data_IF_501616727668
#
_entry.id   IF_501616727668
#
_cell.length_a   1.000
_cell.length_b   1.000
_cell.length_c   1.000
_cell.angle_alpha   90.00
_cell.angle_beta   90.00
_cell.angle_gamma   90.00
#
_symmetry.space_group_name_H-M   'P 1'
#
loop_
_entity.id
_entity.type
_entity.pdbx_description
1 polymer ?
#
# COMPACT_ATOMS: atom_id res chain seq x y z
N UNK A 1 20.09 -3.94 -16.39
CA UNK A 1 19.08 -2.74 -17.01
C UNK A 1 17.89 -2.54 -16.02
N UNK A 2 17.74 -1.32 -15.75
CA UNK A 2 17.09 -0.79 -14.41
C UNK A 2 16.03 -0.25 -15.47
N UNK A 3 14.50 -1.31 -15.39
CA UNK A 3 13.85 -0.98 -16.27
C UNK A 3 12.64 -0.04 -15.38
N UNK A 4 11.82 0.50 -16.36
CA UNK A 4 11.02 1.84 -15.39
C UNK A 4 10.43 1.64 -14.17
N UNK A 5 11.18 2.16 -13.28
CA UNK A 5 10.40 1.64 -11.83
C UNK A 5 9.04 1.68 -11.78
N UNK A 6 8.64 0.01 -11.92
CA UNK A 6 7.13 -0.52 -12.32
C UNK A 6 6.35 -0.43 -10.87
N UNK A 7 5.29 0.62 -11.00
CA UNK A 7 4.80 1.27 -9.67
C UNK A 7 4.34 -0.21 -8.79
N UNK A 8 4.27 -0.06 -7.56
CA UNK A 8 4.54 -1.08 -6.61
C UNK A 8 2.43 -1.68 -6.97
N UNK A 9 2.74 -3.06 -6.63
CA UNK A 9 1.53 -3.56 -6.98
C UNK A 9 -0.04 -3.34 -6.25
N UNK A 10 0.62 -2.45 -4.79
CA UNK A 10 -0.48 -1.83 -4.09
C UNK A 10 -1.09 -0.51 -5.14
N UNK A 11 -0.47 0.11 -6.06
CA UNK A 11 -0.81 1.29 -6.67
C UNK A 11 -2.12 0.95 -7.69
N UNK A 12 -3.39 1.51 -7.56
CA UNK A 12 -4.52 1.68 -8.29
C UNK A 12 -4.15 2.00 -9.87
N UNK A 13 -4.96 1.62 -10.79
CA UNK A 13 -4.46 1.85 -11.89
C UNK A 13 -4.67 3.50 -12.13
N UNK A 14 -6.10 4.02 -11.76
CA UNK A 14 -6.62 5.28 -11.93
C UNK A 14 -5.63 6.37 -11.11
N UNK A 15 -4.85 5.46 -10.00
CA UNK A 15 -3.91 6.59 -8.88
C UNK A 15 -2.88 7.32 -10.03
N UNK A 16 -2.55 8.70 -9.76
CA UNK A 16 -1.78 8.94 -10.94
C UNK A 16 -0.45 8.87 -9.66
N UNK A 17 -0.32 8.83 -8.62
CA UNK A 17 0.59 9.22 -7.61
C UNK A 17 2.00 8.37 -7.58
N UNK A 18 3.17 9.23 -7.84
CA UNK A 18 4.21 8.15 -7.19
C UNK A 18 4.40 7.73 -6.50
N UNK A 19 5.20 6.20 -6.76
CA UNK A 19 5.59 5.24 -5.22
C UNK A 19 6.71 5.94 -4.49
N UNK A 20 6.22 5.74 -3.30
CA UNK A 20 7.34 6.12 -2.10
C UNK A 20 8.06 5.24 -1.55
N UNK A 21 9.81 5.51 -1.65
CA UNK A 21 10.31 4.35 -1.25
C UNK A 21 10.20 3.14 -1.71
N UNK A 22 10.57 1.93 -0.99
CA UNK A 22 10.29 0.73 -1.64
C UNK A 22 9.50 0.15 -2.77
N UNK A 23 9.07 -0.82 -3.39
CA UNK A 23 7.89 -1.25 -4.16
C UNK A 23 7.19 -2.36 -2.91
N UNK A 24 7.99 -2.67 -2.48
CA UNK A 24 7.40 -4.58 -1.30
C UNK A 24 8.26 -3.79 0.06
N UNK A 25 7.87 -2.59 0.44
CA UNK A 25 8.05 -2.31 1.96
C UNK A 25 7.52 -2.91 2.79
N UNK A 26 5.77 -2.88 2.44
CA UNK A 26 4.80 -3.36 3.13
C UNK A 26 4.35 -4.70 2.50
N UNK A 27 3.58 -5.52 2.69
CA UNK A 27 2.17 -6.04 2.73
C UNK A 27 0.88 -5.99 3.36
N UNK A 28 0.16 -5.71 2.03
CA UNK A 28 -1.48 -5.48 2.74
C UNK A 28 -2.08 -6.85 2.60
N UNK A 29 -3.41 -6.88 3.48
CA UNK A 29 -4.13 -7.74 3.24
C UNK A 29 -5.39 -7.39 3.56
N UNK A 30 -6.39 -8.23 2.86
CA UNK A 30 -7.95 -7.89 2.91
C UNK A 30 -8.25 -8.90 4.75
N UNK A 31 -9.55 -8.75 5.14
CA UNK A 31 -10.12 -9.59 6.10
C UNK A 31 -10.62 -10.67 5.52
N UNK A 32 -10.30 -11.37 4.36
CA UNK A 32 -11.04 -12.56 4.01
C UNK A 32 -9.61 -13.45 3.88
N UNK A 33 -8.44 -12.81 3.22
CA UNK A 33 -7.39 -13.69 2.51
C UNK A 33 -6.32 -14.14 3.49
N UNK A 34 -6.38 -15.76 3.55
CA UNK A 34 -6.14 -15.83 4.99
C UNK A 34 -3.97 -16.21 4.38
N UNK A 35 -3.89 -16.40 3.20
CA UNK A 35 -2.48 -16.11 2.87
C UNK A 35 -1.96 -15.27 1.84
N UNK A 36 -0.94 -14.74 1.66
CA UNK A 36 -0.54 -13.77 0.89
C UNK A 36 -1.41 -12.00 0.97
N UNK A 37 -0.83 -11.99 0.18
CA UNK A 37 -1.64 -10.08 0.11
C UNK A 37 -1.04 -9.37 -0.98
N UNK A 38 -1.06 -8.09 -1.01
CA UNK A 38 -0.63 -7.53 -2.33
C UNK A 38 0.80 -6.59 -1.49
N UNK A 39 1.83 -6.76 -2.00
CA UNK A 39 3.00 -6.02 -1.85
C UNK A 39 3.01 -4.56 -2.60
N UNK A 40 3.07 -3.45 -1.58
CA UNK A 40 3.41 -2.20 -1.46
C UNK A 40 4.02 -0.95 -1.14
N UNK A 41 4.74 -0.17 -1.66
CA UNK A 41 5.33 1.34 -0.91
C UNK A 41 4.71 1.96 -0.26
N UNK A 42 4.95 2.77 1.09
CA UNK A 42 4.11 3.35 2.09
C UNK A 42 3.49 4.01 2.00
N UNK A 43 3.52 4.64 0.85
CA UNK A 43 2.36 5.56 -0.14
C UNK A 43 1.24 4.56 -0.55
N UNK A 44 1.45 3.67 -1.30
CA UNK A 44 0.19 3.36 -2.25
C UNK A 44 0.02 1.95 -1.05
N UNK A 45 0.46 1.34 0.27
CA UNK A 45 0.50 0.92 0.70
C UNK A 45 -0.75 1.15 1.95
N UNK A 46 -0.58 2.28 2.45
CA UNK A 46 -1.40 3.13 2.86
C UNK A 46 -2.92 3.41 1.89
N UNK A 47 -3.03 3.90 1.22
CA UNK A 47 -3.85 3.85 0.76
C UNK A 47 -4.59 2.77 -0.09
N UNK A 48 -4.21 1.80 -0.07
CA UNK A 48 -4.93 0.25 -0.37
C UNK A 48 -5.51 0.11 1.16
N UNK A 49 -4.61 -0.06 2.16
CA UNK A 49 -5.28 -0.05 3.40
C UNK A 49 -6.26 0.66 3.98
N UNK A 50 -6.14 2.07 3.35
CA UNK A 50 -7.89 2.85 3.85
C UNK A 50 -8.48 2.25 2.90
N UNK A 51 -8.42 1.85 1.78
CA UNK A 51 -9.92 1.07 0.80
C UNK A 51 -10.49 0.12 1.02
N UNK A 52 -9.93 -0.33 1.69
CA UNK A 52 -10.19 -1.77 2.25
C UNK A 52 -10.52 -2.06 3.77
N UNK A 53 -11.93 -2.46 3.65
CA UNK A 53 -12.82 -3.24 5.04
C UNK A 53 -11.65 -3.98 5.47
N UNK A 54 -11.22 -3.91 7.21
CA UNK A 54 -10.57 -4.74 8.28
C UNK A 54 -9.20 -5.28 7.35
N UNK A 55 -8.53 -4.21 6.58
CA UNK A 55 -7.66 -4.80 6.14
C UNK A 55 -6.56 -4.97 7.05
N UNK A 56 -5.50 -5.60 7.39
CA UNK A 56 -4.21 -5.62 7.94
C UNK A 56 -2.79 -4.97 7.24
N UNK A 57 -1.72 -4.57 7.70
CA UNK A 57 -0.78 -4.39 7.15
C UNK A 57 0.63 -4.87 7.88
N UNK A 58 1.06 -5.83 7.24
CA UNK A 58 2.67 -6.36 7.39
C UNK A 58 3.59 -6.10 7.23
N UNK A 59 5.09 -6.06 7.46
CA UNK A 59 6.05 -6.03 7.13
C UNK A 59 6.09 -6.80 5.95
N UNK A 60 7.06 -5.85 4.88
CA UNK A 60 7.18 -6.24 3.65
C UNK A 60 9.11 -6.84 3.37
N UNK A 61 9.70 -6.44 2.76
CA UNK A 61 11.53 -6.42 2.67
C UNK A 61 12.21 -5.02 3.60
N UNK A 62 11.24 -4.14 3.55
CA UNK A 62 11.95 -3.31 4.41
C UNK A 62 11.55 -3.05 5.58
N UNK A 63 12.45 -2.41 6.27
CA UNK A 63 12.15 -1.76 8.00
C UNK A 63 10.73 -1.96 8.53
N UNK A 64 10.29 -2.89 9.41
CA UNK A 64 9.10 -3.19 10.27
C UNK A 64 8.48 -1.80 10.49
N UNK A 65 8.93 -0.99 10.43
CA UNK A 65 8.55 0.84 10.91
C UNK A 65 8.14 1.08 9.87
N UNK A 66 7.88 0.38 8.46
CA UNK A 66 7.40 1.25 7.05
C UNK A 66 5.72 0.52 7.51
N UNK A 67 5.35 -0.78 8.28
CA UNK A 67 4.34 -1.37 8.62
C UNK A 67 3.45 -0.56 9.71
N UNK A 68 4.33 0.38 10.54
CA UNK A 68 3.63 1.38 11.12
C UNK A 68 3.28 2.60 10.85
N UNK A 69 4.26 3.14 9.74
CA UNK A 69 4.11 4.38 9.03
C UNK A 69 2.74 4.49 7.99
N UNK A 70 2.56 2.84 7.49
CA UNK A 70 1.46 2.65 6.68
C UNK A 70 -0.02 2.67 7.47
N UNK A 71 0.04 1.91 8.46
CA UNK A 71 -0.93 1.96 9.48
C UNK A 71 -1.58 3.33 9.91
N UNK A 72 -0.86 4.00 10.56
CA UNK A 72 -0.52 5.24 10.90
C UNK A 72 -1.45 6.39 9.66
N UNK A 73 -0.65 6.07 8.83
CA UNK A 73 -0.98 7.20 7.64
C UNK A 73 -2.77 6.71 7.07
N UNK A 74 -2.83 5.43 7.16
CA UNK A 74 -4.17 4.92 6.80
C UNK A 74 -5.24 5.53 7.30
N UNK A 75 -4.82 5.67 8.55
CA UNK A 75 -5.79 6.47 9.34
C UNK A 75 -6.78 7.56 8.71
N UNK A 76 -5.27 8.65 8.36
CA UNK A 76 -5.63 9.90 7.95
C UNK A 76 -5.63 10.24 7.06
N UNK A 77 -6.00 9.65 5.67
CA UNK A 77 -6.54 9.65 4.57
C UNK A 77 -7.94 9.11 4.24
N UNK A 78 -8.05 9.62 3.01
CA UNK A 78 -9.47 9.25 2.32
C UNK A 78 -9.53 7.55 1.82
N UNK A 79 -10.35 7.15 2.02
CA UNK A 79 -10.45 5.74 0.72
C UNK A 79 -10.56 6.34 -0.76
N UNK A 80 -10.17 5.30 -1.47
CA UNK A 80 -10.17 5.57 -2.58
C UNK A 80 -10.39 7.16 -3.38
N UNK A 81 -8.78 6.89 -3.27
CA UNK A 81 -7.94 8.45 -3.04
C UNK A 81 -8.12 9.15 -4.52
N UNK A 82 -8.14 8.16 -5.48
CA UNK A 82 -8.52 8.33 -7.33
C UNK A 82 -10.41 8.49 -7.74
N UNK A 83 -10.78 8.51 -7.04
CA UNK A 83 -12.52 8.48 -7.18
C UNK A 83 -12.80 10.03 -7.13
N UNK A 84 -12.91 11.09 -7.90
CA UNK A 84 -13.47 12.71 -7.92
C UNK A 84 -14.46 12.26 -7.01
N UNK A 85 -13.93 13.67 -6.18
CA UNK A 85 -15.30 14.21 -4.88
C UNK A 85 -16.47 14.67 -5.59
#
# INVERSE_FOLDING_TARGET
MTTARARCAAAHADDPTRCEGAGDAVLVRDRYTAVGGVLGCVHHGARMLASIEGGRVYPGHAPGSAAIAVWTRAQSIRPFAWVAR
#
